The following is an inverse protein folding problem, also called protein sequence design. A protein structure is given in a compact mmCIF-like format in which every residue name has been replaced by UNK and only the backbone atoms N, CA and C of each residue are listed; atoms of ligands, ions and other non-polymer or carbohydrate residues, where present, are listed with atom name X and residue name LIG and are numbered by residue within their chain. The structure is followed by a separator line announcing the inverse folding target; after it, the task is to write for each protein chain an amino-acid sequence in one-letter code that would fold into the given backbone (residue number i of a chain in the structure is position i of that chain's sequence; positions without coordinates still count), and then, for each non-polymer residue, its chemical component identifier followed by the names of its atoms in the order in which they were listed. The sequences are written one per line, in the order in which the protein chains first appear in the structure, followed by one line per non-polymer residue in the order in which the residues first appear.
data_IF_392928527436
#
_entry.id   IF_392928527436
#
_cell.length_a   1.000
_cell.length_b   1.000
_cell.length_c   1.000
_cell.angle_alpha   90.00
_cell.angle_beta   90.00
_cell.angle_gamma   90.00
#
_symmetry.space_group_name_H-M   'P 1'
#
loop_
_entity.id
_entity.type
_entity.pdbx_description
1 polymer ?
#
# COMPACT_ATOMS: atom_id res chain seq x y z
N UNK A 1 18.60 56.08 5.87
CA UNK A 1 17.70 55.43 6.20
C UNK A 1 16.73 55.03 5.13
N UNK A 2 16.91 54.11 4.58
CA UNK A 2 16.21 53.21 3.79
C UNK A 2 16.72 52.03 3.43
N UNK A 3 16.72 50.72 4.18
CA UNK A 3 17.23 49.51 4.26
C UNK A 3 16.21 48.47 5.01
N UNK A 4 15.32 48.15 5.17
CA UNK A 4 14.16 47.59 6.13
C UNK A 4 13.01 47.05 5.74
N UNK A 5 12.95 46.77 4.40
CA UNK A 5 11.54 46.08 4.19
C UNK A 5 11.42 45.09 3.42
N UNK A 6 12.64 43.76 2.71
CA UNK A 6 12.18 43.54 1.71
C UNK A 6 12.28 41.69 2.20
N UNK A 7 12.64 41.20 3.99
CA UNK A 7 12.77 39.89 4.04
C UNK A 7 11.35 39.42 4.70
N UNK A 8 10.10 39.59 5.14
CA UNK A 8 9.04 38.83 5.47
C UNK A 8 7.73 38.41 4.42
N UNK A 9 8.47 38.58 3.20
CA UNK A 9 8.02 37.90 1.55
C UNK A 9 7.98 36.36 1.60
N UNK A 10 9.16 36.18 1.93
CA UNK A 10 9.71 34.94 1.31
C UNK A 10 9.31 33.28 1.93
N UNK A 11 8.82 33.31 3.23
CA UNK A 11 8.41 32.27 3.78
C UNK A 11 6.79 31.73 3.72
N UNK A 12 6.11 32.41 3.03
CA UNK A 12 4.84 31.56 2.62
C UNK A 12 4.98 31.14 1.25
N UNK A 13 5.57 31.33 0.20
CA UNK A 13 5.59 31.16 -1.22
C UNK A 13 5.92 29.19 -1.01
N UNK A 14 7.04 29.03 -0.35
CA UNK A 14 7.52 27.56 -0.73
C UNK A 14 6.42 26.13 -0.66
N UNK A 15 5.19 26.40 0.10
CA UNK A 15 4.17 25.10 -0.14
C UNK A 15 3.41 24.94 -0.85
N UNK A 16 3.44 25.86 -2.36
CA UNK A 16 2.41 25.28 -3.33
C UNK A 16 3.74 24.95 -4.81
N UNK A 17 5.18 24.72 -4.18
CA UNK A 17 6.27 24.79 -5.53
C UNK A 17 6.44 23.17 -5.72
N UNK A 18 6.01 22.38 -4.84
CA UNK A 18 6.68 20.59 -4.76
C UNK A 18 5.96 19.85 -6.51
N UNK A 19 5.57 20.53 -7.13
CA UNK A 19 4.62 20.38 -8.36
C UNK A 19 5.05 20.57 -9.56
N UNK A 20 6.60 21.46 -9.46
CA UNK A 20 7.35 21.68 -10.40
C UNK A 20 8.72 22.97 -10.23
N UNK A 21 9.84 22.08 -10.12
CA UNK A 21 11.10 22.40 -10.61
C UNK A 21 12.02 21.64 -9.10
N UNK A 22 13.12 21.44 -9.56
CA UNK A 22 14.26 20.85 -8.85
C UNK A 22 14.73 21.98 -7.79
N UNK A 23 14.39 22.68 -6.89
CA UNK A 23 14.70 23.54 -6.44
C UNK A 23 15.61 22.79 -4.76
N UNK A 24 17.06 23.14 -4.38
CA UNK A 24 17.66 22.73 -4.18
C UNK A 24 17.36 22.37 -2.08
N UNK A 25 17.21 21.23 -1.65
CA UNK A 25 17.28 21.15 -0.06
C UNK A 25 17.60 22.35 0.83
N UNK A 26 18.78 23.18 0.24
CA UNK A 26 19.80 23.41 0.94
C UNK A 26 19.26 25.35 0.99
N UNK A 27 17.90 25.44 1.27
CA UNK A 27 17.20 26.48 1.49
C UNK A 27 17.77 27.08 2.74
N UNK A 28 18.14 27.70 3.41
CA UNK A 28 19.05 28.63 4.59
C UNK A 28 19.09 28.15 5.82
N UNK A 29 18.42 27.34 6.34
CA UNK A 29 18.74 26.58 7.69
C UNK A 29 18.29 24.98 7.93
N UNK A 30 19.40 23.94 7.31
CA UNK A 30 18.61 22.59 8.18
C UNK A 30 18.10 22.76 9.62
N UNK A 31 17.14 22.08 9.64
CA UNK A 31 16.16 21.87 10.73
C UNK A 31 16.78 20.91 11.86
N UNK A 32 17.42 20.18 11.06
CA UNK A 32 18.37 19.80 12.61
C UNK A 32 19.29 20.49 13.17
N UNK A 33 19.74 21.63 12.83
CA UNK A 33 20.89 22.27 13.85
C UNK A 33 19.91 23.33 14.46
N UNK A 34 19.08 23.61 14.55
CA UNK A 34 18.14 24.33 14.98
C UNK A 34 17.40 23.66 16.55
N UNK A 35 17.42 21.76 16.53
CA UNK A 35 17.32 21.23 17.67
C UNK A 35 18.00 20.15 17.51
N UNK A 36 19.54 20.45 18.04
CA UNK A 36 20.78 19.24 17.54
C UNK A 36 20.76 18.03 18.74
N UNK A 37 19.93 18.41 19.83
CA UNK A 37 20.16 17.41 20.92
C UNK A 37 18.94 16.51 20.87
N UNK A 38 17.72 16.44 20.05
CA UNK A 38 17.09 15.88 19.96
C UNK A 38 17.41 14.54 19.00
N UNK A 39 18.36 14.98 17.80
CA UNK A 39 18.39 14.09 16.60
C UNK A 39 20.14 13.64 17.11
N UNK A 40 20.84 14.32 18.45
CA UNK A 40 22.03 13.55 18.68
C UNK A 40 21.92 11.94 18.84
N UNK A 41 23.20 11.25 18.57
CA UNK A 41 23.44 9.60 18.17
C UNK A 41 22.41 8.66 17.02
N UNK A 42 21.55 9.87 16.82
CA UNK A 42 21.14 8.76 15.11
C UNK A 42 21.71 8.78 14.27
N UNK A 43 22.15 7.77 13.51
CA UNK A 43 22.73 7.55 12.60
C UNK A 43 22.02 8.37 10.96
N UNK A 44 20.57 8.53 10.98
CA UNK A 44 19.96 9.38 10.09
C UNK A 44 19.27 10.63 10.41
N UNK A 45 18.57 11.52 9.55
CA UNK A 45 17.41 12.03 10.13
C UNK A 45 16.50 12.81 8.78
N UNK A 46 15.71 11.83 8.65
CA UNK A 46 14.70 12.53 7.80
C UNK A 46 14.49 13.74 8.00
N UNK A 47 14.60 14.29 6.73
CA UNK A 47 14.42 16.11 7.03
C UNK A 47 12.85 16.24 6.50
N UNK A 48 12.75 15.43 5.31
CA UNK A 48 11.20 15.19 4.85
C UNK A 48 10.60 13.74 4.42
N UNK A 49 9.99 13.33 4.90
CA UNK A 49 9.16 12.46 4.21
C UNK A 49 8.24 12.73 3.55
N UNK A 50 8.19 12.98 2.49
CA UNK A 50 6.84 13.32 1.77
C UNK A 50 6.00 12.56 0.68
N UNK A 51 4.41 12.06 0.75
CA UNK A 51 3.93 11.45 -0.86
C UNK A 51 2.87 12.36 -0.92
N UNK A 52 3.04 12.22 -2.12
CA UNK A 52 1.46 13.35 -3.26
C UNK A 52 1.08 12.25 -3.74
N UNK A 53 -0.11 12.21 -3.85
CA UNK A 53 -1.16 11.06 -4.38
C UNK A 53 -2.02 12.03 -5.56
N UNK A 54 -2.41 11.76 -6.52
CA UNK A 54 -3.19 11.93 -7.52
C UNK A 54 -4.28 10.63 -8.00
N UNK A 55 -4.78 10.42 -7.74
CA UNK A 55 -6.70 9.28 -7.52
C UNK A 55 -7.16 9.96 -8.88
N UNK A 56 -6.77 8.93 -10.10
CA UNK A 56 -7.49 9.12 -11.52
C UNK A 56 -9.58 8.20 -10.75
N UNK A 57 -9.86 8.74 -11.83
CA UNK A 57 -11.61 8.43 -11.33
C UNK A 57 -11.67 6.77 -11.61
N UNK A 58 -11.18 6.18 -12.49
CA UNK A 58 -11.01 4.75 -12.25
C UNK A 58 -10.09 4.09 -10.68
N UNK A 59 -9.91 4.60 -9.89
CA UNK A 59 -8.66 4.35 -8.50
C UNK A 59 -7.44 4.18 -8.25
N UNK A 60 -7.31 4.48 -9.37
CA UNK A 60 -5.81 4.38 -9.57
C UNK A 60 -4.89 5.19 -8.73
N UNK A 61 -3.96 5.30 -8.34
CA UNK A 61 -2.95 6.34 -8.05
C UNK A 61 -2.01 6.73 -8.81
N UNK A 62 -1.52 7.79 -9.09
CA UNK A 62 0.04 8.07 -9.44
C UNK A 62 0.60 8.36 -7.97
N UNK A 63 1.78 7.87 -7.45
CA UNK A 63 2.29 8.65 -5.90
C UNK A 63 4.08 9.20 -6.58
N UNK A 64 3.81 10.39 -6.20
CA UNK A 64 4.99 10.79 -5.42
C UNK A 64 5.71 11.50 -4.50
N UNK A 65 7.03 10.06 -3.90
CA UNK A 65 7.72 10.27 -3.00
C UNK A 65 8.73 10.79 -3.22
N UNK A 66 9.19 11.69 -2.49
CA UNK A 66 10.02 12.47 -1.67
C UNK A 66 10.54 12.21 -0.32
N UNK A 67 12.25 12.17 -0.19
CA UNK A 67 12.40 12.11 1.15
C UNK A 67 13.83 13.10 0.63
N UNK A 68 14.69 13.37 1.63
CA UNK A 68 15.37 14.09 1.87
C UNK A 68 15.65 13.51 3.38
N UNK A 69 17.55 12.84 3.55
CA UNK A 69 17.48 12.32 4.16
C UNK A 69 19.24 12.93 4.83
N UNK A 70 19.44 13.20 6.06
CA UNK A 70 20.83 13.65 6.49
C UNK A 70 21.19 12.34 7.31
N UNK A 71 22.66 12.47 6.69
CA UNK A 71 23.70 11.73 7.43
C UNK A 71 24.18 12.14 8.58
N UNK A 72 23.59 11.27 9.63
CA UNK A 72 24.56 12.15 10.81
C UNK A 72 26.03 11.27 11.35
N UNK A 73 26.22 9.92 10.70
CA UNK A 73 27.56 9.34 11.08
C UNK A 73 28.37 8.33 10.00
N UNK A 74 29.07 8.08 10.45
CA UNK A 74 29.87 6.75 9.20
C UNK A 74 28.96 5.61 9.43
N UNK A 75 28.06 4.97 10.48
CA UNK A 75 26.81 4.15 10.23
C UNK A 75 25.55 4.53 9.19
N UNK A 76 25.37 5.66 9.23
CA UNK A 76 24.21 6.48 8.59
C UNK A 76 24.79 6.20 6.77
N UNK A 77 25.86 6.57 6.67
CA UNK A 77 26.96 6.67 5.62
C UNK A 77 26.82 5.50 4.89
N UNK A 78 26.83 4.26 5.85
CA UNK A 78 26.71 2.98 4.87
C UNK A 78 25.64 2.38 4.70
N UNK A 79 24.69 2.66 6.01
CA UNK A 79 23.37 2.36 5.63
C UNK A 79 22.60 2.79 4.43
N UNK A 80 23.18 4.14 3.53
CA UNK A 80 22.56 4.70 3.08
C UNK A 80 23.15 4.61 1.34
N UNK A 81 24.13 3.48 1.51
CA UNK A 81 24.98 3.60 -0.03
C UNK A 81 23.97 2.87 -1.05
N UNK A 82 22.80 2.14 -0.59
CA UNK A 82 21.93 2.18 -1.63
C UNK A 82 20.85 2.31 -1.46
N UNK A 83 20.12 2.76 -2.23
CA UNK A 83 18.82 3.15 -2.07
C UNK A 83 17.70 2.23 -2.47
N UNK A 84 16.58 1.84 -1.64
CA UNK A 84 15.91 0.76 -1.65
C UNK A 84 14.36 0.87 -1.92
N UNK A 85 13.54 0.69 -2.72
CA UNK A 85 11.95 0.55 -2.86
C UNK A 85 11.05 -0.30 -2.96
N UNK A 86 10.69 -1.15 -2.27
CA UNK A 86 9.94 -2.47 -2.52
C UNK A 86 8.47 -1.79 -3.15
N UNK A 87 8.29 -3.04 -4.34
CA UNK A 87 6.87 -2.40 -4.43
C UNK A 87 6.34 -4.21 -4.86
N UNK A 88 4.71 -4.35 -5.48
CA UNK A 88 4.12 -5.15 -6.18
C UNK A 88 3.65 -4.84 -7.55
N UNK A 89 4.48 -5.52 -8.52
CA UNK A 89 4.29 -5.62 -9.61
C UNK A 89 3.00 -6.26 -10.30
N UNK A 90 1.98 -7.18 -9.07
CA UNK A 90 0.91 -6.91 -9.60
C UNK A 90 0.05 -6.12 -9.20
N UNK A 91 0.43 -4.91 -8.78
CA UNK A 91 -0.55 -3.86 -8.82
C UNK A 91 0.19 -2.18 -8.42
N UNK A 92 1.04 -2.49 -8.73
CA UNK A 92 2.17 -1.24 -9.21
C UNK A 92 3.51 -0.94 -9.72
N UNK A 93 3.86 -0.09 -10.33
CA UNK A 93 5.05 0.06 -10.92
C UNK A 93 5.58 1.05 -9.94
N UNK A 94 7.15 0.87 -9.69
CA UNK A 94 7.79 2.27 -8.97
C UNK A 94 9.47 2.66 -9.83
N UNK A 95 9.47 3.40 -10.01
CA UNK A 95 10.94 4.02 -10.14
C UNK A 95 11.61 5.29 -9.53
N UNK A 96 12.91 5.13 -9.60
CA UNK A 96 13.50 6.33 -9.35
C UNK A 96 13.43 7.49 -10.06
N UNK A 97 13.14 8.12 -9.95
CA UNK A 97 12.88 9.19 -10.66
C UNK A 97 13.99 10.78 -10.69
N UNK A 98 14.70 11.07 -9.52
CA UNK A 98 15.43 11.87 -9.17
C UNK A 98 16.36 11.60 -7.90
N UNK A 99 17.89 11.36 -8.03
CA UNK A 99 18.77 11.24 -6.67
C UNK A 99 19.68 12.56 -6.74
N UNK A 100 19.80 13.08 -6.08
CA UNK A 100 20.44 14.45 -5.68
C UNK A 100 21.49 13.81 -4.08
N UNK A 101 23.02 14.37 -4.19
CA UNK A 101 23.12 14.08 -2.94
C UNK A 101 24.03 15.65 -2.82
N UNK A 102 23.80 16.10 -1.82
CA UNK A 102 24.30 17.21 -1.21
C UNK A 102 25.65 16.72 -0.83
N UNK A 103 26.94 17.45 -0.98
CA UNK A 103 28.05 17.02 0.14
C UNK A 103 28.03 17.87 1.13
N UNK A 104 28.84 17.40 2.09
CA UNK A 104 29.08 18.43 2.94
C UNK A 104 29.93 19.38 3.07
N UNK A 105 30.63 19.24 1.83
CA UNK A 105 31.58 20.46 1.59
C UNK A 105 30.90 21.15 0.26
N UNK A 106 29.93 21.10 0.18
CA UNK A 106 29.28 22.40 -0.77
C UNK A 106 28.91 21.54 -2.12
N UNK A 107 29.76 20.51 -2.67
CA UNK A 107 29.01 20.01 -3.84
C UNK A 107 28.36 19.48 -4.34
N UNK A 108 27.62 19.38 -5.25
CA UNK A 108 26.26 18.74 -5.82
C UNK A 108 26.35 17.63 -6.49
N UNK A 109 25.94 16.32 -6.24
CA UNK A 109 26.09 15.74 -7.28
C UNK A 109 24.58 14.82 -7.73
N UNK A 110 24.29 14.81 -8.79
CA UNK A 110 23.15 14.18 -9.71
C UNK A 110 23.50 12.78 -10.11
N UNK A 111 22.25 11.90 -9.67
CA UNK A 111 23.06 10.61 -10.62
C UNK A 111 22.27 10.24 -11.40
N UNK A 112 22.51 9.60 -12.57
CA UNK A 112 22.06 9.30 -13.97
C UNK A 112 21.12 7.93 -13.14
N UNK A 113 19.67 8.33 -12.67
CA UNK A 113 18.65 7.30 -12.77
C UNK A 113 18.82 6.20 -13.45
N UNK A 114 19.05 6.19 -14.89
CA UNK A 114 19.37 4.75 -15.78
C UNK A 114 19.81 3.65 -15.38
N UNK A 115 20.47 4.12 -14.11
CA UNK A 115 21.84 2.65 -13.54
C UNK A 115 20.80 2.34 -12.48
N UNK A 116 19.51 2.74 -12.24
CA UNK A 116 18.74 1.84 -11.47
C UNK A 116 18.71 0.62 -11.99
N UNK A 117 18.42 -0.41 -10.30
CA UNK A 117 17.95 -1.63 -11.14
C UNK A 117 16.76 -2.79 -10.22
N UNK A 118 16.55 -3.34 -10.89
CA UNK A 118 15.02 -4.10 -10.70
C UNK A 118 15.37 -5.65 -10.50
N UNK A 119 15.16 -5.48 -8.89
CA UNK A 119 15.26 -7.39 -8.24
C UNK A 119 14.13 -8.15 -7.93
N UNK A 120 14.10 -9.42 -7.53
CA UNK A 120 13.17 -9.94 -7.11
C UNK A 120 13.27 -9.12 -5.46
N UNK A 121 12.45 -8.65 -4.81
CA UNK A 121 12.72 -8.59 -3.45
C UNK A 121 13.12 -9.80 -2.54
N UNK A 122 13.61 -9.81 -1.33
CA UNK A 122 13.94 -10.57 -0.62
C UNK A 122 12.87 -11.16 -0.29
N UNK A 123 12.48 -12.79 0.04
CA UNK A 123 11.37 -13.38 0.51
C UNK A 123 11.75 -13.19 2.04
N UNK A 124 10.41 -12.70 2.75
CA UNK A 124 10.44 -12.80 4.22
C UNK A 124 9.70 -14.13 5.10
N UNK A 125 8.69 -14.24 4.17
CA UNK A 125 7.90 -15.82 4.70
C UNK A 125 7.38 -16.64 3.61
N UNK A 126 6.55 -15.65 2.45
CA UNK A 126 5.86 -16.09 1.57
C UNK A 126 6.20 -15.74 0.32
N UNK A 127 6.92 -15.88 -0.86
CA UNK A 127 7.18 -15.52 -1.70
C UNK A 127 5.69 -14.76 -2.31
N UNK A 128 5.76 -13.34 -2.53
CA UNK A 128 4.39 -12.81 -3.10
C UNK A 128 5.17 -12.31 -5.01
N UNK A 129 6.64 -12.47 -4.94
CA UNK A 129 6.67 -12.20 -6.04
C UNK A 129 6.86 -10.40 -6.23
N UNK A 130 7.09 -10.02 -4.70
CA UNK A 130 7.70 -8.64 -4.68
C UNK A 130 9.29 -8.18 -5.33
N UNK A 131 8.99 -6.95 -6.09
CA UNK A 131 10.33 -6.35 -6.69
C UNK A 131 10.54 -5.32 -5.74
N UNK A 132 11.93 -5.29 -6.37
CA UNK A 132 12.88 -3.95 -5.21
C UNK A 132 13.44 -3.15 -6.36
N UNK A 133 13.17 -2.21 -6.44
CA UNK A 133 14.10 -1.09 -7.42
C UNK A 133 15.33 -0.67 -6.26
N UNK A 134 16.49 -1.11 -6.45
CA UNK A 134 17.63 -0.18 -6.25
C UNK A 134 18.37 0.64 -6.68
N UNK A 135 19.39 1.72 -5.77
CA UNK A 135 19.98 2.76 -6.74
C UNK A 135 21.27 2.95 -5.71
N UNK A 136 22.60 2.37 -6.36
CA UNK A 136 23.74 2.46 -5.91
C UNK A 136 23.96 4.34 -5.47
N UNK A 137 24.12 4.67 -4.62
CA UNK A 137 24.55 6.28 -4.65
C UNK A 137 25.95 6.55 -4.43
N UNK A 138 27.02 5.60 -4.10
CA UNK A 138 28.51 5.72 -4.08
C UNK A 138 28.86 6.11 -2.12
N UNK A 139 29.37 6.70 -2.42
CA UNK A 139 30.09 7.06 -0.70
C UNK A 139 29.70 8.72 -0.18
N UNK A 140 29.17 7.83 1.26
CA UNK A 140 28.80 9.06 1.58
C UNK A 140 29.68 9.60 2.77
N UNK A 141 29.70 10.89 3.33
CA UNK A 141 30.53 11.22 4.86
C UNK A 141 28.94 11.85 5.78
N UNK A 142 29.49 11.62 6.85
CA UNK A 142 28.59 12.70 7.82
C UNK A 142 28.80 14.31 7.29
N UNK A 143 27.17 14.39 7.36
CA UNK A 143 26.97 15.55 7.15
C UNK A 143 26.10 15.47 5.65
N UNK A 144 26.52 14.88 4.74
CA UNK A 144 25.72 14.85 3.46
C UNK A 144 24.34 14.62 3.59
N UNK A 145 23.75 15.16 2.55
CA UNK A 145 22.00 14.56 2.57
C UNK A 145 21.90 14.26 0.79
N UNK A 146 20.96 13.72 1.29
CA UNK A 146 20.36 12.32 0.21
C UNK A 146 19.01 13.08 -0.22
N UNK A 147 18.65 13.85 -1.60
CA UNK A 147 17.64 14.49 -2.12
C UNK A 147 16.95 13.15 -3.12
N UNK A 148 15.92 12.83 -2.46
CA UNK A 148 15.12 11.39 -3.86
C UNK A 148 13.82 11.28 -4.02
N UNK A 149 13.78 10.85 -5.54
CA UNK A 149 12.31 11.26 -5.77
C UNK A 149 11.73 9.82 -6.54
N UNK A 150 10.57 8.99 -5.96
CA UNK A 150 10.40 8.07 -6.43
C UNK A 150 8.72 8.30 -7.33
N UNK A 151 8.42 8.08 -8.32
CA UNK A 151 7.36 7.64 -8.94
C UNK A 151 6.63 6.27 -8.95
N UNK A 152 5.46 6.05 -8.75
CA UNK A 152 4.62 4.98 -8.33
C UNK A 152 3.61 5.13 -8.88
N UNK A 153 2.86 4.31 -10.15
CA UNK A 153 1.42 4.20 -10.15
C UNK A 153 1.12 2.81 -10.11
N UNK A 154 0.02 2.91 -9.59
CA UNK A 154 -0.83 1.60 -8.60
C UNK A 154 -1.70 1.95 -7.99
N UNK A 155 -2.18 0.95 -7.10
CA UNK A 155 -2.57 1.20 -6.09
C UNK A 155 -2.30 -0.05 -4.99
N UNK A 156 -3.00 0.43 -3.51
CA UNK A 156 -2.27 0.02 -2.64
C UNK A 156 -2.22 -1.54 -2.33
N UNK A 157 -3.58 -1.74 -2.47
CA UNK A 157 -3.79 -3.73 -1.98
C UNK A 157 -3.64 -4.87 -3.08
N UNK A 158 -2.75 -5.60 -2.50
CA UNK A 158 -2.01 -6.63 -2.91
C UNK A 158 -3.17 -7.98 -2.63
N UNK A 159 -3.09 -9.03 -3.39
CA UNK A 159 -3.87 -9.89 -3.21
C UNK A 159 -5.00 -10.31 -5.02
N UNK A 160 -5.20 -9.00 -5.78
CA UNK A 160 -5.75 -9.44 -6.77
C UNK A 160 -4.85 -8.85 -8.16
N UNK A 161 -4.57 -10.52 -8.93
CA UNK A 161 -3.92 -9.80 -10.54
C UNK A 161 -5.29 -8.73 -11.20
N UNK A 162 -4.05 -7.57 -11.10
CA UNK A 162 -4.87 -6.38 -12.00
C UNK A 162 -4.77 -7.34 -13.40
N UNK A 163 -6.24 -7.06 -13.83
CA UNK A 163 -6.30 -8.67 -14.91
C UNK A 163 -5.42 -7.87 -16.20
N UNK A 164 -4.95 -8.87 -16.96
CA UNK A 164 -4.00 -8.91 -18.01
C UNK A 164 -4.43 -8.41 -19.13
N UNK A 165 -4.48 -6.86 -18.78
CA UNK A 165 -4.90 -5.96 -19.78
C UNK A 165 -3.37 -5.38 -20.17
N UNK A 166 -3.58 -4.30 -21.58
CA UNK A 166 -2.43 -3.42 -21.87
C UNK A 166 -2.22 -2.38 -20.62
N UNK A 167 -1.27 -1.61 -20.68
CA UNK A 167 -0.37 -0.98 -19.89
C UNK A 167 -1.37 -0.44 -18.82
N UNK A 168 -2.42 0.47 -19.63
CA UNK A 168 -3.18 1.38 -18.54
C UNK A 168 -4.50 0.82 -17.50
N UNK A 169 -4.83 -0.67 -18.10
CA UNK A 169 -5.77 -1.37 -17.50
C UNK A 169 -5.60 -1.92 -16.20
N UNK A 170 -3.72 -2.47 -16.06
CA UNK A 170 -3.36 -2.96 -15.20
C UNK A 170 -3.11 -2.14 -13.95
N UNK A 171 -2.79 -1.28 -13.74
CA UNK A 171 -2.93 -0.78 -12.43
C UNK A 171 -3.87 -0.15 -11.94
N UNK A 172 -5.52 -0.82 -12.43
CA UNK A 172 -6.66 -0.01 -11.90
C UNK A 172 -7.11 -1.38 -11.07
N UNK A 173 -7.88 -0.66 -9.84
CA UNK A 173 -7.81 -1.37 -8.63
C UNK A 173 -9.45 -2.14 -9.37
N UNK A 174 -9.17 -3.40 -8.67
CA UNK A 174 -10.35 -4.30 -9.30
C UNK A 174 -11.61 -4.01 -8.94
N UNK A 175 -11.82 -3.58 -7.78
CA UNK A 175 -13.21 -2.41 -7.12
C UNK A 175 -13.19 -0.65 -7.93
N UNK A 176 -13.41 -1.31 -9.28
CA UNK A 176 -13.08 0.20 -10.17
C UNK A 176 -13.41 1.69 -9.52
N UNK A 177 -12.91 2.47 -9.47
CA UNK A 177 -13.07 3.73 -9.07
C UNK A 177 -13.35 3.82 -7.34
N UNK A 178 -12.59 2.96 -6.52
CA UNK A 178 -12.41 2.95 -5.37
C UNK A 178 -10.71 3.29 -5.21
N UNK A 179 -10.63 4.12 -4.29
CA UNK A 179 -8.90 4.65 -3.53
C UNK A 179 -9.18 4.06 -2.34
N UNK A 180 -7.86 3.22 -1.67
CA UNK A 180 -7.91 2.96 -0.70
C UNK A 180 -6.41 2.75 0.07
N UNK A 181 -5.70 3.85 1.13
CA UNK A 181 -4.33 3.33 1.37
C UNK A 181 -4.53 3.81 3.15
N UNK A 182 -3.46 2.85 3.63
CA UNK A 182 -2.98 3.18 4.87
C UNK A 182 -1.31 3.69 5.06
N UNK A 183 -1.15 4.70 5.13
CA UNK A 183 -0.59 5.70 5.37
C UNK A 183 0.83 5.62 7.03
N UNK A 184 2.06 4.66 6.71
CA UNK A 184 2.58 4.84 8.95
C UNK A 184 2.86 6.21 8.65
N UNK A 185 2.50 6.62 10.01
CA UNK A 185 3.12 7.82 10.90
C UNK A 185 4.66 7.46 11.72
N UNK A 186 4.85 6.40 11.58
CA UNK A 186 5.90 5.77 12.21
C UNK A 186 7.18 5.83 11.79
N UNK A 187 8.34 5.74 12.09
CA UNK A 187 9.65 5.85 11.13
C UNK A 187 10.53 5.30 12.17
N UNK A 188 11.26 4.56 11.44
CA UNK A 188 12.98 3.70 12.14
C UNK A 188 14.09 5.04 12.03
N UNK A 189 13.98 6.08 11.72
CA UNK A 189 15.10 7.10 11.70
C UNK A 189 14.00 8.57 12.46
N UNK A 190 14.46 9.51 13.42
CA UNK A 190 14.10 10.69 13.21
C UNK A 190 13.61 11.44 12.67
N UNK A 191 12.16 11.93 12.17
CA UNK A 191 11.87 12.04 10.69
C UNK A 191 11.26 13.81 11.32
N UNK A 192 11.42 15.26 10.40
CA UNK A 192 11.71 16.24 11.00
C UNK A 192 9.98 16.74 10.93
N UNK A 193 9.64 16.20 9.41
CA UNK A 193 8.48 16.47 8.59
C UNK A 193 7.92 15.75 7.86
N UNK A 194 6.83 14.63 8.01
CA UNK A 194 5.72 14.24 7.18
C UNK A 194 4.96 14.26 6.81
N UNK A 195 4.84 14.01 5.28
CA UNK A 195 3.61 15.14 4.90
C UNK A 195 2.76 13.82 3.84
N UNK A 196 1.43 13.69 3.76
CA UNK A 196 0.89 12.72 2.94
C UNK A 196 -0.57 13.71 2.32
N UNK A 197 0.04 13.83 0.71
CA UNK A 197 -1.42 14.71 0.32
C UNK A 197 -1.75 13.61 -0.93
N UNK A 198 -3.16 13.97 -0.77
CA UNK A 198 -3.87 12.86 -1.59
C UNK A 198 -5.15 14.00 -2.63
N UNK A 199 -5.17 13.96 -4.07
CA UNK A 199 -5.64 14.47 -4.96
C UNK A 199 -7.19 13.90 -4.97
N UNK A 200 -8.17 14.03 -5.24
CA UNK A 200 -9.32 12.67 -5.55
C UNK A 200 -10.33 13.52 -6.43
N UNK A 201 -10.53 12.83 -7.23
CA UNK A 201 -12.01 13.92 -8.35
C UNK A 201 -12.94 14.48 -7.36
N UNK A 202 -12.98 15.49 -7.86
CA UNK A 202 -14.32 16.78 -7.34
C UNK A 202 -15.91 15.61 -6.88
N UNK A 203 -16.23 14.98 -7.67
CA UNK A 203 -17.19 13.90 -7.10
C UNK A 203 -16.78 12.50 -6.28
N UNK A 204 -15.98 12.34 -5.99
CA UNK A 204 -15.44 11.20 -4.72
C UNK A 204 -15.58 12.27 -3.27
N UNK A 205 -16.05 10.78 -2.70
CA UNK A 205 -15.92 11.22 -1.66
C UNK A 205 -14.67 9.98 -0.60
N UNK A 206 -13.93 11.21 0.45
CA UNK A 206 -13.27 10.25 1.18
C UNK A 206 -13.33 10.26 2.75
N UNK A 207 -13.22 8.95 3.34
CA UNK A 207 -13.29 8.85 4.64
C UNK A 207 -12.01 8.59 5.45
N UNK A 208 -11.07 9.22 6.53
CA UNK A 208 -10.01 8.93 7.07
C UNK A 208 -10.07 8.98 8.63
N UNK A 209 -9.45 8.41 9.15
CA UNK A 209 -8.90 7.98 10.23
C UNK A 209 -7.68 8.06 10.94
N UNK A 210 -7.51 9.04 11.43
CA UNK A 210 -5.59 8.62 12.62
C UNK A 210 -6.09 8.19 13.79
N UNK A 211 -4.83 7.24 13.45
CA UNK A 211 -4.98 6.51 15.12
C UNK A 211 -3.69 6.23 15.42
N UNK A 212 -3.91 6.51 16.48
CA UNK A 212 -2.80 5.90 17.48
C UNK A 212 -1.90 7.13 17.44
N UNK A 213 -2.51 8.11 17.69
CA UNK A 213 -1.63 9.59 17.40
C UNK A 213 -1.92 10.64 16.67
N UNK A 214 -1.81 12.23 16.64
CA UNK A 214 -2.45 13.22 15.97
C UNK A 214 -1.25 13.45 14.25
N UNK A 215 -2.23 14.22 13.87
CA UNK A 215 -1.46 15.37 12.80
C UNK A 215 -2.50 16.76 12.75
N UNK A 216 -1.49 17.05 12.07
CA UNK A 216 -2.41 18.45 11.38
C UNK A 216 -2.86 18.20 9.72
N UNK A 217 -4.50 17.85 9.83
CA UNK A 217 -4.77 18.03 8.52
C UNK A 217 -5.37 18.94 8.10
N UNK A 218 -5.81 19.48 6.79
CA UNK A 218 -6.79 20.44 5.95
C UNK A 218 -6.76 19.85 4.43
N UNK A 219 -8.12 20.04 4.06
CA UNK A 219 -8.55 19.93 3.01
C UNK A 219 -8.54 20.98 2.19
N UNK A 220 -8.16 21.31 0.70
CA UNK A 220 -8.62 22.35 -0.32
C UNK A 220 -9.26 22.16 -1.52
N UNK A 221 -9.64 22.90 -2.05
CA UNK A 221 -10.01 22.79 -3.66
C UNK A 221 -8.95 23.11 -4.65
N UNK A 222 -8.27 22.45 -5.02
CA UNK A 222 -7.26 23.03 -5.85
C UNK A 222 -7.42 22.02 -7.51
N UNK A 223 -7.34 22.99 -8.64
CA UNK A 223 -7.38 22.27 -9.88
C UNK A 223 -8.63 21.55 -10.36
N UNK A 224 -9.97 21.89 -9.74
CA UNK A 224 -10.75 20.57 -10.25
C UNK A 224 -11.05 19.59 -9.09
N UNK A 225 -9.97 19.41 -8.09
CA UNK A 225 -10.35 18.45 -7.05
C UNK A 225 -10.24 19.17 -5.71
N UNK A 226 -10.64 17.69 -5.01
CA UNK A 226 -10.74 17.68 -3.37
C UNK A 226 -8.84 17.19 -2.99
N UNK A 227 -8.05 18.43 -2.30
CA UNK A 227 -6.72 17.70 -2.02
C UNK A 227 -6.94 17.84 -0.56
N UNK A 228 -6.80 16.47 -0.09
CA UNK A 228 -6.29 16.59 1.47
C UNK A 228 -4.73 16.28 1.65
N UNK A 229 -4.53 17.21 2.79
CA UNK A 229 -3.19 17.04 3.77
C UNK A 229 -3.01 17.06 5.35
N UNK A 230 -2.41 16.04 5.17
CA UNK A 230 -1.36 15.43 6.93
C UNK A 230 -0.36 15.70 7.01
N UNK A 231 -0.12 16.11 8.53
CA UNK A 231 0.88 16.72 8.39
C UNK A 231 1.64 16.35 9.90
N UNK A 232 2.71 15.63 10.08
CA UNK A 232 3.12 15.35 11.70
C UNK A 232 4.50 16.04 11.58
N UNK A 233 5.10 16.33 12.62
CA UNK A 233 6.03 16.96 12.68
C UNK A 233 7.35 16.58 13.83
N UNK A 234 8.27 16.06 13.71
CA UNK A 234 9.53 15.96 14.56
C UNK A 234 8.98 14.75 15.41
N UNK A 235 8.76 13.33 14.22
CA UNK A 235 8.78 11.95 14.88
C UNK A 235 9.82 11.43 15.07
N UNK A 236 9.66 10.70 16.12
CA UNK A 236 10.53 10.02 16.76
C UNK A 236 10.59 8.40 16.68
N UNK A 237 11.42 7.56 16.38
CA UNK A 237 12.13 7.11 16.11
C UNK A 237 10.71 5.51 17.07
N UNK A 238 10.34 5.07 16.15
CA UNK A 238 9.27 3.75 16.85
C UNK A 238 10.62 2.08 17.37
N UNK A 239 10.43 2.09 18.83
CA UNK A 239 11.10 0.79 18.25
C UNK A 239 10.27 -0.43 18.36
N UNK A 240 11.08 -1.32 18.38
CA UNK A 240 9.94 -2.77 17.81
C UNK A 240 10.10 -3.22 19.34
N UNK A 241 9.58 -4.20 20.04
CA UNK A 241 9.74 -4.46 21.26
C UNK A 241 9.75 -6.16 20.97
N UNK A 242 10.09 -6.78 21.51
CA UNK A 242 10.37 -8.16 21.36
C UNK A 242 8.62 -8.63 21.66
N UNK A 243 8.15 -9.70 21.21
CA UNK A 243 6.84 -10.10 21.14
C UNK A 243 5.80 -8.99 21.21
N UNK A 244 5.42 -8.28 20.70
CA UNK A 244 4.82 -7.13 20.64
C UNK A 244 4.06 -7.11 19.36
N UNK A 245 2.74 -6.90 19.33
CA UNK A 245 2.51 -6.31 17.87
C UNK A 245 2.51 -6.17 17.11
N UNK A 246 1.94 -5.84 15.83
CA UNK A 246 2.51 -5.43 14.48
C UNK A 246 2.37 -3.90 14.72
N UNK A 247 3.74 -3.30 14.25
CA UNK A 247 2.98 -1.89 14.34
C UNK A 247 2.18 -0.90 13.47
N UNK A 248 1.65 -1.88 12.67
CA UNK A 248 0.31 -1.51 11.84
C UNK A 248 -0.75 -1.08 12.76
N UNK A 249 -0.49 -1.97 14.10
CA UNK A 249 -1.76 -2.29 15.04
C UNK A 249 -1.54 -1.29 16.57
N UNK A 250 -0.31 -0.90 16.73
CA UNK A 250 0.09 -0.48 17.38
C UNK A 250 0.70 1.25 17.71
N UNK A 251 1.39 1.27 15.94
CA UNK A 251 1.84 3.03 16.23
C UNK A 251 0.50 4.15 15.40
N UNK A 252 1.51 5.29 15.34
CA UNK A 252 0.50 6.38 14.14
C UNK A 252 0.13 5.73 13.05
N UNK A 253 -1.18 6.13 12.40
CA UNK A 253 -1.05 5.60 11.43
C UNK A 253 -2.19 6.32 10.45
N UNK A 254 -2.61 6.82 9.48
CA UNK A 254 -3.65 7.40 8.40
C UNK A 254 -4.39 6.04 7.56
N UNK A 255 -5.50 6.05 7.72
CA UNK A 255 -6.24 4.55 6.79
C UNK A 255 -7.15 5.86 6.24
N UNK A 256 -7.62 5.07 4.98
CA UNK A 256 -8.28 6.43 4.03
C UNK A 256 -9.15 5.17 2.77
N UNK A 257 -10.30 5.39 3.14
CA UNK A 257 -10.74 4.92 1.77
C UNK A 257 -12.17 5.67 1.35
N UNK A 258 -12.38 5.50 -0.06
CA UNK A 258 -13.56 6.10 -1.06
C UNK A 258 -14.52 5.03 -1.10
N UNK A 259 -13.91 3.83 -0.29
CA UNK A 259 -15.41 3.37 0.25
C UNK A 259 -16.49 3.63 0.74
N UNK A 260 -17.69 3.74 0.44
CA UNK A 260 -18.16 4.43 1.63
C UNK A 260 -18.79 3.19 2.65
N UNK A 261 -19.02 1.95 2.51
CA UNK A 261 -19.53 1.16 4.19
C UNK A 261 -18.99 -0.01 3.48
N UNK A 262 -18.59 -0.63 4.37
CA UNK A 262 -18.62 -2.17 4.36
C UNK A 262 -19.33 -3.22 3.66
N UNK A 263 -20.50 -2.75 3.70
CA UNK A 263 -21.57 -3.50 2.93
C UNK A 263 -21.59 -3.63 1.73
N UNK A 264 -21.13 -2.08 1.03
CA UNK A 264 -20.57 -2.01 -0.29
C UNK A 264 -19.51 -2.57 -0.92
N UNK A 265 -18.53 -3.09 -0.30
CA UNK A 265 -17.22 -3.88 -0.20
C UNK A 265 -17.89 -5.39 -0.39
N UNK A 266 -18.80 -5.59 0.61
CA UNK A 266 -19.14 -7.02 1.08
C UNK A 266 -19.91 -7.56 -0.41
N UNK A 267 -20.86 -6.55 -1.24
CA UNK A 267 -21.66 -6.77 -1.96
C UNK A 267 -21.00 -6.96 -3.62
N UNK A 268 -19.63 -5.89 -3.51
CA UNK A 268 -18.87 -6.01 -4.68
C UNK A 268 -18.13 -7.66 -5.02
N UNK A 269 -18.08 -7.74 -3.31
CA UNK A 269 -17.19 -9.20 -3.17
C UNK A 269 -18.38 -10.36 -4.05
N UNK A 270 -18.81 -10.33 -3.16
CA UNK A 270 -20.15 -11.34 -3.88
C UNK A 270 -20.27 -11.17 -5.36
N UNK A 271 -20.73 -10.49 -6.21
CA UNK A 271 -20.77 -9.82 -7.42
C UNK A 271 -19.53 -10.56 -8.08
N UNK A 272 -18.83 -9.96 -7.57
CA UNK A 272 -17.22 -10.20 -8.57
C UNK A 272 -17.19 -12.07 -8.52
N UNK A 273 -17.59 -12.97 -7.19
CA UNK A 273 -17.17 -14.07 -7.38
C UNK A 273 -18.86 -15.06 -8.12
N UNK A 274 -19.82 -14.17 -8.24
CA UNK A 274 -21.00 -14.75 -8.85
C UNK A 274 -21.02 -14.31 -10.73
N UNK A 275 -19.93 -13.21 -10.65
CA UNK A 275 -20.08 -13.16 -11.92
C UNK A 275 -18.82 -14.17 -12.74
N UNK A 276 -17.61 -14.33 -12.19
CA UNK A 276 -16.53 -15.33 -12.01
C UNK A 276 -17.38 -16.50 -12.34
N UNK A 277 -18.29 -17.02 -11.57
CA UNK A 277 -19.35 -18.49 -11.38
C UNK A 277 -18.46 -19.05 -10.40
N UNK A 278 -17.86 -18.60 -9.18
CA UNK A 278 -17.22 -19.16 -8.47
C UNK A 278 -17.96 -20.39 -7.61
N UNK A 279 -19.26 -20.06 -7.42
CA UNK A 279 -20.64 -20.68 -6.80
C UNK A 279 -21.55 -21.39 -7.60
N UNK A 280 -20.97 -21.58 -9.18
CA UNK A 280 -21.45 -22.62 -9.96
C UNK A 280 -22.22 -24.26 -9.80
N UNK A 281 -23.00 -24.25 -10.16
CA UNK A 281 -23.88 -25.54 -9.94
C UNK A 281 -23.12 -26.68 -10.63
N UNK A 282 -22.30 -27.87 -10.05
CA UNK A 282 -22.03 -28.99 -10.86
C UNK A 282 -22.73 -30.41 -10.26
N UNK A 283 -22.78 -31.13 -10.83
CA UNK A 283 -23.82 -32.33 -10.82
C UNK A 283 -22.98 -33.22 -10.02
N UNK A 284 -21.69 -33.18 -10.54
CA UNK A 284 -21.25 -34.13 -9.49
C UNK A 284 -20.65 -33.72 -7.82
N UNK A 285 -20.78 -32.19 -7.54
CA UNK A 285 -20.96 -32.14 -6.29
C UNK A 285 -22.44 -31.96 -5.66
N UNK A 286 -23.40 -31.62 -6.41
CA UNK A 286 -24.80 -31.93 -6.04
C UNK A 286 -25.07 -33.11 -5.28
N UNK A 287 -24.68 -34.30 -6.39
CA UNK A 287 -24.70 -35.69 -5.85
C UNK A 287 -24.24 -35.88 -4.89
N UNK A 288 -23.00 -35.37 -4.50
CA UNK A 288 -22.36 -35.61 -3.60
C UNK A 288 -23.17 -35.20 -2.13
N UNK A 289 -23.32 -33.80 -2.16
CA UNK A 289 -24.20 -33.12 -1.21
C UNK A 289 -25.30 -34.16 -0.73
N UNK A 290 -26.19 -34.18 -1.43
CA UNK A 290 -27.32 -35.44 -1.63
C UNK A 290 -26.86 -36.71 -0.75
N UNK A 291 -25.78 -37.47 -1.02
CA UNK A 291 -25.66 -38.39 -0.55
C UNK A 291 -25.01 -38.17 1.13
N UNK A 292 -24.58 -37.44 1.48
CA UNK A 292 -24.13 -37.14 2.29
C UNK A 292 -25.01 -36.12 3.69
N UNK A 293 -26.23 -35.50 3.03
CA UNK A 293 -27.43 -34.96 4.04
C UNK A 293 -28.46 -36.32 3.96
N UNK A 294 -28.23 -37.31 2.89
CA UNK A 294 -29.36 -38.56 3.56
C UNK A 294 -29.30 -38.62 4.67
N UNK A 295 -31.18 -38.32 5.42
CA UNK A 295 -30.80 -38.85 6.74
C UNK A 295 -30.56 -38.00 7.78
N UNK A 296 -30.51 -36.81 7.39
CA UNK A 296 -29.93 -36.01 7.85
C UNK A 296 -31.32 -34.59 8.50
N UNK A 297 -31.76 -34.75 9.64
CA UNK A 297 -32.90 -34.33 9.97
C UNK A 297 -33.37 -32.88 10.27
N UNK A 298 -31.62 -32.21 10.62
CA UNK A 298 -31.56 -30.92 11.31
C UNK A 298 -30.63 -29.84 10.24
N UNK A 299 -30.81 -28.60 10.38
CA UNK A 299 -29.65 -28.29 9.14
C UNK A 299 -28.34 -28.11 9.67
N UNK A 300 -28.19 -27.85 11.20
CA UNK A 300 -27.41 -28.58 12.00
C UNK A 300 -26.45 -29.63 11.83
N UNK A 301 -26.95 -30.70 11.49
CA UNK A 301 -26.71 -31.76 10.87
C UNK A 301 -26.15 -31.88 9.77
N UNK A 302 -26.65 -31.12 8.42
CA UNK A 302 -26.35 -30.63 7.72
C UNK A 302 -25.36 -30.14 7.23
N UNK A 303 -24.97 -28.86 7.98
CA UNK A 303 -23.96 -28.42 8.19
C UNK A 303 -23.06 -28.99 8.53
N UNK A 304 -23.10 -29.53 9.65
CA UNK A 304 -21.68 -30.37 10.44
C UNK A 304 -21.25 -31.57 9.56
N UNK A 305 -21.99 -32.80 8.64
CA UNK A 305 -21.43 -33.06 7.70
C UNK A 305 -20.59 -33.00 6.44
N UNK A 306 -21.13 -31.62 6.09
CA UNK A 306 -20.79 -30.82 5.14
C UNK A 306 -19.35 -30.41 5.53
N UNK A 307 -19.36 -29.91 6.28
CA UNK A 307 -18.34 -28.66 7.28
C UNK A 307 -17.24 -29.56 7.38
N UNK A 308 -17.47 -31.00 7.65
CA UNK A 308 -16.04 -32.28 7.62
C UNK A 308 -15.86 -32.97 6.21
N UNK A 309 -16.80 -33.10 5.55
CA UNK A 309 -16.55 -33.80 4.73
C UNK A 309 -15.34 -32.85 3.68
N UNK A 310 -15.96 -31.22 3.46
CA UNK A 310 -14.95 -29.96 3.15
C UNK A 310 -13.90 -30.38 3.63
N UNK A 311 -13.73 -30.14 5.08
CA UNK A 311 -12.39 -29.86 6.05
C UNK A 311 -11.63 -31.23 5.30
N UNK A 312 -11.78 -32.36 5.13
CA UNK A 312 -11.29 -33.69 5.05
C UNK A 312 -10.93 -34.05 3.37
N UNK A 313 -11.62 -33.53 2.91
CA UNK A 313 -11.62 -33.71 1.26
C UNK A 313 -10.89 -32.86 0.47
N UNK A 314 -10.62 -31.52 0.85
CA UNK A 314 -10.36 -30.28 0.00
C UNK A 314 -9.04 -30.20 1.00
N UNK A 315 -8.03 -30.47 0.18
CA UNK A 315 -6.31 -30.04 1.13
C UNK A 315 -6.10 -28.58 0.97
N UNK A 316 -5.76 -28.16 1.44
CA UNK A 316 -5.35 -26.80 1.44
C UNK A 316 -3.73 -27.10 0.80
N UNK A 317 -4.11 -25.71 -0.27
CA UNK A 317 -2.73 -25.71 -1.06
C UNK A 317 -2.58 -23.94 -1.46
N UNK A 318 -1.35 -23.88 -0.91
CA UNK A 318 -0.96 -22.05 -1.35
C UNK A 318 0.03 -22.24 -2.76
N UNK A 319 0.08 -23.10 -3.63
CA UNK A 319 0.11 -23.00 -5.31
C UNK A 319 -0.62 -22.43 -5.89
N UNK A 320 -0.50 -20.84 -6.43
CA UNK A 320 -1.71 -20.38 -7.46
C UNK A 320 -1.79 -21.57 -8.53
N UNK A 321 -3.22 -22.14 -8.67
CA UNK A 321 -3.82 -22.76 -9.81
C UNK A 321 -4.57 -21.92 -11.17
N UNK A 322 -4.08 -21.22 -11.10
CA UNK A 322 -4.72 -20.61 -12.54
C UNK A 322 -5.65 -19.00 -12.33
N UNK A 323 -6.49 -19.03 -12.88
CA UNK A 323 -7.81 -17.86 -12.26
C UNK A 323 -8.43 -17.93 -10.95
N UNK A 324 -8.94 -16.50 -9.95
CA UNK A 324 -9.44 -16.89 -9.06
C UNK A 324 -8.55 -16.61 -7.80
N UNK A 325 -7.23 -15.79 -7.97
CA UNK A 325 -6.02 -14.96 -7.30
C UNK A 325 -7.22 -14.15 -6.63
N UNK A 326 -6.29 -13.36 -5.31
CA UNK A 326 -7.11 -12.71 -4.71
C UNK A 326 -8.38 -12.38 -4.13
N UNK A 327 -9.54 -11.85 -4.45
CA UNK A 327 -10.43 -11.57 -3.61
C UNK A 327 -11.66 -13.03 -4.91
N UNK A 328 -11.04 -13.10 -5.89
CA UNK A 328 -12.22 -13.99 -6.65
C UNK A 328 -11.28 -15.46 -6.29
N UNK A 329 -12.42 -16.48 -5.73
CA UNK A 329 -12.41 -17.62 -6.03
C UNK A 329 -11.88 -18.72 -6.83
N UNK A 330 -11.34 -19.79 -6.69
CA UNK A 330 -11.64 -20.82 -7.89
C UNK A 330 -12.69 -21.14 -8.05
N UNK A 331 -13.33 -21.36 -9.38
CA UNK A 331 -14.26 -21.60 -9.59
C UNK A 331 -14.59 -23.46 -9.00
N UNK A 332 -16.12 -23.67 -8.15
CA UNK A 332 -16.30 -24.90 -7.87
C UNK A 332 -15.93 -26.55 -8.47
N UNK A 333 -15.60 -26.05 -10.13
CA UNK A 333 -15.40 -27.29 -10.46
C UNK A 333 -13.69 -27.78 -9.90
N UNK A 334 -13.07 -26.31 -10.08
CA UNK A 334 -11.42 -26.72 -9.84
C UNK A 334 -11.50 -27.09 -8.85
N UNK A 335 -12.06 -26.83 -7.67
CA UNK A 335 -11.70 -26.75 -6.40
C UNK A 335 -12.37 -28.75 -6.08
N UNK A 336 -13.05 -28.85 -6.36
CA UNK A 336 -14.01 -30.60 -6.45
C UNK A 336 -13.05 -31.32 -7.14
N UNK A 337 -12.93 -30.75 -8.36
CA UNK A 337 -11.82 -31.89 -8.66
C UNK A 337 -10.50 -32.24 -8.27
N UNK A 338 -10.08 -31.42 -8.19
CA UNK A 338 -8.36 -31.42 -7.86
C UNK A 338 -8.31 -31.28 -6.45
N UNK A 339 -9.25 -31.47 -5.69
CA UNK A 339 -9.05 -31.39 -4.22
C UNK A 339 -8.56 -30.97 -3.52
N UNK A 340 -8.36 -29.22 -4.26
CA UNK A 340 -7.19 -28.92 -2.99
C UNK A 340 -7.85 -27.14 -3.67
N UNK A 341 -7.01 -26.18 -2.38
CA UNK A 341 -7.37 -24.93 -3.10
C UNK A 341 -7.17 -23.92 -1.72
N UNK A 342 -6.75 -22.73 -1.56
CA UNK A 342 -6.49 -21.74 -0.53
C UNK A 342 -7.71 -21.33 0.67
N UNK A 343 -7.26 -21.15 1.71
CA UNK A 343 -8.25 -21.04 2.74
C UNK A 343 -9.85 -19.89 1.82
N UNK A 344 -10.16 -19.69 1.46
CA UNK A 344 -11.22 -18.65 0.49
C UNK A 344 -12.08 -19.94 -0.16
N UNK A 345 -10.81 -20.50 -1.08
CA UNK A 345 -11.70 -21.82 -2.10
C UNK A 345 -12.43 -22.58 -1.03
N UNK A 346 -11.73 -23.37 -0.15
CA UNK A 346 -12.13 -24.15 0.81
C UNK A 346 -13.70 -23.81 1.29
N UNK A 347 -13.57 -22.40 1.86
CA UNK A 347 -14.67 -22.13 2.29
C UNK A 347 -15.97 -21.63 1.59
N UNK A 348 -15.16 -21.08 -0.24
CA UNK A 348 -15.90 -21.11 -0.97
C UNK A 348 -16.58 -22.48 -1.67
N UNK A 349 -16.10 -23.84 -1.76
CA UNK A 349 -16.34 -24.77 -1.89
C UNK A 349 -17.53 -25.53 -0.37
N UNK A 350 -17.12 -24.91 0.38
CA UNK A 350 -18.76 -25.08 1.72
C UNK A 350 -19.55 -23.90 1.35
N UNK A 351 -19.73 -22.97 0.85
CA UNK A 351 -20.74 -21.87 0.76
C UNK A 351 -21.64 -22.79 -0.60
N UNK A 352 -21.04 -23.68 -1.42
CA UNK A 352 -21.34 -23.87 -2.63
C UNK A 352 -22.34 -25.35 -2.36
N UNK A 353 -21.23 -26.34 -1.44
CA UNK A 353 -21.92 -27.35 -1.07
C UNK A 353 -23.17 -27.11 0.22
N UNK A 354 -23.69 -26.24 0.86
CA UNK A 354 -24.42 -25.46 1.76
C UNK A 354 -25.73 -24.63 0.30
N UNK A 355 -25.25 -23.83 -0.46
CA UNK A 355 -26.54 -23.75 -1.54
C UNK A 355 -26.95 -24.97 -2.19
N UNK A 356 -27.05 -25.70 -1.99
CA UNK A 356 -27.09 -27.20 -2.44
C UNK A 356 -28.27 -28.37 -1.92
N UNK A 357 -28.38 -27.49 -0.35
CA UNK A 357 -28.83 -28.10 0.44
C UNK A 357 -30.24 -27.92 0.69
N UNK A 358 -30.56 -25.92 0.28
CA UNK A 358 -31.46 -25.61 0.35
C UNK A 358 -32.09 -25.73 -1.19
N UNK A 359 -33.77 -25.79 -1.09
CA UNK A 359 -34.77 -25.57 -2.33
C UNK A 359 -34.38 -23.94 -2.95
N UNK A 360 -33.29 -23.49 -2.40
CA UNK A 360 -32.82 -22.17 -3.06
C UNK A 360 -33.23 -21.64 -4.82
N UNK A 361 -33.41 -22.82 -5.28
CA UNK A 361 -34.24 -22.76 -6.33
C UNK A 361 -35.58 -22.09 -6.45
N UNK A 362 -36.41 -22.02 -5.67
CA UNK A 362 -37.92 -21.72 -5.75
C UNK A 362 -37.64 -20.40 -5.28
N UNK A 363 -37.02 -19.63 -4.65
CA UNK A 363 -37.04 -18.69 -4.45
C UNK A 363 -36.24 -17.03 -5.44
N UNK A 364 -36.36 -17.64 -6.63
CA UNK A 364 -36.04 -16.37 -7.23
C UNK A 364 -37.49 -15.63 -7.94
#
# INVERSE_FOLDING_TARGET
MKYLSIFASVLLATASAYGQSGESCRTASDPTLQKPELYAGYDCVNLLDSTAVTVQPTGSGSFTVCKIVKVMNTRGAVANRILKYDYDPLTAHAEFHRVTIYKANGDVINLDITQQQDYAAPARAIYWGARQIMMEIGRLDPGDIIDYQINKKGFTYALLTGGIGNDESRFIPPMRGQFYDIVPFWTTEPTVRKVYKVNIPMEKEMQFQFYQGECTSSMRYEDGRKAYTFVSTDIMPTRREPNMVDLFDAAPKLMMSSTPRWQDKSLWFNKVNEDYGSFSAIPEAQKKVDELIQGKKTEMEKIAVLTHWVADNIRYSGISMGKGEGYTLHNLKMNYTDRCGVCKDIAGTLIACLLYTSDAADDK
#
